data_IF_201337004638
#
_entry.id   IF_201337004638
#
_cell.length_a   1.000
_cell.length_b   1.000
_cell.length_c   1.000
_cell.angle_alpha   90.00
_cell.angle_beta   90.00
_cell.angle_gamma   90.00
#
_symmetry.space_group_name_H-M   'P 1'
#
loop_
_entity.id
_entity.type
_entity.pdbx_description
1 polymer ?
#
# COMPACT_ATOMS: atom_id res chain seq x y z
N UNK A 1 35.43 -10.09 32.95
CA UNK A 1 35.39 -8.61 33.30
C UNK A 1 33.65 -8.28 33.67
N UNK A 2 34.08 -6.87 34.16
CA UNK A 2 32.69 -6.86 35.35
C UNK A 2 32.08 -5.79 33.73
N UNK A 3 30.78 -6.39 33.35
CA UNK A 3 30.27 -5.25 32.96
C UNK A 3 29.78 -3.97 33.40
N UNK A 4 29.80 -3.03 33.26
CA UNK A 4 29.52 -1.84 33.87
C UNK A 4 27.84 -1.97 33.78
N UNK A 5 26.58 -2.12 34.98
CA UNK A 5 25.49 -2.11 34.27
C UNK A 5 24.94 -0.80 34.39
N UNK A 6 24.99 -0.50 32.64
CA UNK A 6 24.67 0.59 32.28
C UNK A 6 23.01 1.13 32.63
N UNK A 7 22.43 2.22 33.29
CA UNK A 7 20.88 2.05 33.39
C UNK A 7 20.04 2.49 32.50
N UNK A 8 18.70 1.63 33.22
CA UNK A 8 17.57 1.60 31.83
C UNK A 8 17.71 2.92 31.09
N UNK A 9 17.84 4.32 31.90
CA UNK A 9 17.44 5.57 31.54
C UNK A 9 18.93 5.96 30.40
N UNK A 10 19.88 5.57 30.39
CA UNK A 10 20.95 6.07 29.95
C UNK A 10 20.79 5.00 28.58
N UNK A 11 20.62 3.36 28.71
CA UNK A 11 20.40 2.75 27.60
C UNK A 11 19.65 3.13 26.38
N UNK A 12 17.89 3.77 26.80
CA UNK A 12 17.29 4.14 26.28
C UNK A 12 17.50 6.04 25.90
N UNK A 13 18.07 6.76 26.29
CA UNK A 13 18.69 7.75 25.88
C UNK A 13 19.34 7.55 24.80
N UNK A 14 20.33 6.51 24.49
CA UNK A 14 21.26 6.02 23.61
C UNK A 14 20.50 5.77 22.08
N UNK A 15 19.16 4.77 22.60
CA UNK A 15 18.34 4.41 21.53
C UNK A 15 17.31 5.53 20.58
N UNK A 16 16.98 6.04 21.32
CA UNK A 16 16.31 7.50 21.57
C UNK A 16 17.25 8.43 20.52
N UNK A 17 18.06 8.48 20.78
CA UNK A 17 19.15 9.44 19.93
C UNK A 17 19.58 8.66 18.77
N UNK A 18 19.85 7.53 18.25
CA UNK A 18 20.01 6.63 17.37
C UNK A 18 18.59 6.69 16.57
N UNK A 19 17.17 6.62 16.94
CA UNK A 19 15.70 6.55 16.36
C UNK A 19 15.81 7.51 15.75
N UNK A 20 16.03 9.15 16.61
CA UNK A 20 16.37 10.20 15.84
C UNK A 20 16.86 10.60 14.57
N UNK A 21 18.26 10.03 14.48
CA UNK A 21 19.10 9.60 13.49
C UNK A 21 18.53 9.13 12.69
N UNK A 22 18.02 7.92 12.68
CA UNK A 22 17.42 6.98 11.60
C UNK A 22 16.01 7.51 11.04
N UNK A 23 14.83 8.34 11.79
CA UNK A 23 14.14 9.43 10.90
C UNK A 23 14.69 10.44 10.37
N UNK A 24 15.43 11.14 10.86
CA UNK A 24 15.94 12.04 9.88
C UNK A 24 16.94 11.88 8.36
N UNK A 25 17.27 10.34 8.49
CA UNK A 25 17.69 9.85 7.08
C UNK A 25 17.00 9.46 6.01
N UNK A 26 16.94 9.68 4.91
CA UNK A 26 16.14 9.69 3.73
C UNK A 26 16.31 8.48 2.96
N UNK A 27 17.30 7.90 3.06
CA UNK A 27 18.14 6.80 2.62
C UNK A 27 17.91 5.43 3.06
N UNK A 28 17.00 4.49 3.01
CA UNK A 28 16.81 3.49 4.02
C UNK A 28 17.89 1.92 3.32
N UNK A 29 18.14 2.37 1.74
CA UNK A 29 19.03 1.21 1.31
C UNK A 29 20.36 1.58 1.77
N UNK A 30 21.08 2.52 2.34
CA UNK A 30 22.20 2.81 2.91
C UNK A 30 22.64 1.70 3.71
N UNK A 31 24.27 1.07 3.82
CA UNK A 31 24.81 0.06 4.69
C UNK A 31 24.95 1.08 6.08
N UNK A 32 24.75 2.44 5.84
CA UNK A 32 24.66 3.30 7.49
C UNK A 32 23.54 2.99 8.07
N UNK A 33 22.18 3.41 6.87
CA UNK A 33 21.29 3.20 7.73
C UNK A 33 21.09 1.89 8.29
N UNK A 34 21.19 1.03 7.63
CA UNK A 34 21.03 -0.66 8.28
C UNK A 34 21.75 -0.75 9.57
N UNK A 35 23.27 -0.08 9.54
CA UNK A 35 24.02 -0.67 10.73
C UNK A 35 23.24 0.24 11.98
N UNK A 36 23.30 1.56 12.07
CA UNK A 36 22.32 2.14 12.80
C UNK A 36 20.82 1.93 13.28
N UNK A 37 20.16 0.97 12.08
CA UNK A 37 18.60 0.58 12.21
C UNK A 37 19.02 -0.98 13.24
N UNK A 38 19.70 -1.58 12.87
CA UNK A 38 20.66 -3.03 13.83
C UNK A 38 20.85 -2.51 15.00
N UNK A 39 21.72 -1.41 15.22
CA UNK A 39 22.17 -0.99 16.83
C UNK A 39 21.10 -0.17 17.37
N UNK A 40 20.45 0.56 16.46
CA UNK A 40 19.12 1.19 17.54
C UNK A 40 18.12 0.05 18.00
N UNK A 41 18.32 -1.49 17.57
CA UNK A 41 17.29 -2.38 17.97
C UNK A 41 17.82 -3.63 19.22
N UNK A 42 19.62 -3.07 18.60
CA UNK A 42 20.35 -3.67 20.12
C UNK A 42 19.72 -3.37 21.55
N UNK A 43 19.97 -1.94 21.04
CA UNK A 43 19.65 -0.82 22.54
C UNK A 43 18.29 -1.01 23.13
N UNK A 44 17.47 -0.91 22.12
CA UNK A 44 15.73 -1.38 23.04
C UNK A 44 15.68 -2.84 23.67
N UNK A 45 16.53 -3.81 22.77
CA UNK A 45 16.37 -5.12 23.32
C UNK A 45 17.29 -5.25 24.59
N UNK A 46 18.13 -4.67 24.52
CA UNK A 46 18.96 -4.36 26.27
C UNK A 46 17.82 -3.61 27.03
N UNK A 47 17.49 -2.55 26.38
CA UNK A 47 16.68 -1.82 27.53
C UNK A 47 15.08 -2.68 27.80
N UNK A 48 14.73 -3.73 27.24
CA UNK A 48 13.57 -4.85 27.74
C UNK A 48 14.73 -5.25 28.43
N UNK A 49 15.55 -5.85 27.98
CA UNK A 49 16.68 -6.80 29.18
C UNK A 49 16.43 -6.26 30.71
N UNK A 50 16.97 -4.80 30.67
CA UNK A 50 16.99 -4.70 32.20
C UNK A 50 15.66 -4.19 32.73
N UNK A 51 14.93 -3.55 31.84
CA UNK A 51 13.25 -3.62 32.28
C UNK A 51 12.82 -4.95 32.84
N UNK A 52 12.74 -6.16 32.25
CA UNK A 52 12.32 -7.21 32.65
C UNK A 52 13.23 -7.96 34.12
N UNK A 53 14.64 -7.50 34.03
CA UNK A 53 15.40 -7.86 35.30
C UNK A 53 14.69 -7.13 36.33
N UNK A 54 14.33 -5.46 36.58
CA UNK A 54 13.97 -5.08 37.71
C UNK A 54 12.48 -4.90 37.80
N UNK A 55 11.84 -5.94 36.59
CA UNK A 55 10.09 -6.23 36.78
C UNK A 55 9.79 -5.22 37.10
N UNK A 56 10.35 -4.06 35.88
CA UNK A 56 9.46 -2.91 35.46
C UNK A 56 8.21 -2.72 34.99
N UNK A 57 7.75 -3.95 34.73
CA UNK A 57 5.96 -4.03 34.68
C UNK A 57 5.42 -5.05 34.93
N UNK A 58 4.54 -5.42 35.91
CA UNK A 58 3.83 -6.52 36.38
C UNK A 58 2.54 -6.32 36.44
N UNK A 59 2.06 -7.91 35.72
CA UNK A 59 0.33 -8.18 35.25
C UNK A 59 -0.61 -7.96 36.35
N UNK A 60 -0.22 -7.66 37.58
CA UNK A 60 -1.03 -7.18 38.73
C UNK A 60 -1.13 -6.16 38.64
N UNK A 61 -0.43 -5.21 37.82
CA UNK A 61 -0.20 -3.38 38.44
C UNK A 61 -1.45 -2.84 37.37
N UNK A 62 -1.85 -1.64 37.95
CA UNK A 62 -2.83 -0.77 37.45
C UNK A 62 -1.79 0.45 36.61
N UNK A 63 -2.38 0.63 35.58
CA UNK A 63 -1.87 2.11 35.10
C UNK A 63 -1.62 3.49 36.19
N UNK A 64 -2.39 3.41 37.22
CA UNK A 64 -1.99 4.34 38.23
C UNK A 64 -0.92 4.23 38.85
N UNK A 65 -0.05 2.89 38.88
CA UNK A 65 0.57 2.57 39.73
C UNK A 65 1.91 3.15 39.00
N UNK A 66 2.05 3.31 37.97
CA UNK A 66 3.18 3.23 36.96
C UNK A 66 3.76 4.79 36.94
N UNK A 67 5.06 5.14 37.48
CA UNK A 67 4.92 6.95 37.44
C UNK A 67 5.48 7.15 36.14
N UNK A 68 5.46 8.29 36.32
CA UNK A 68 4.60 9.19 34.21
C UNK A 68 5.86 9.36 33.91
N UNK A 69 7.45 8.80 34.29
CA UNK A 69 8.71 8.59 34.00
C UNK A 69 8.77 7.62 33.40
N UNK A 70 8.35 6.20 33.77
CA UNK A 70 8.36 4.89 33.44
C UNK A 70 7.71 4.61 32.09
N UNK A 71 6.64 5.52 32.27
CA UNK A 71 5.28 5.24 30.80
C UNK A 71 5.75 4.75 29.85
N UNK A 72 7.31 5.75 29.59
CA UNK A 72 7.85 6.10 28.42
C UNK A 72 8.47 4.69 27.49
N UNK A 73 8.59 3.60 28.83
CA UNK A 73 9.51 2.22 28.71
C UNK A 73 7.88 1.21 27.94
N UNK A 74 7.01 1.51 28.28
CA UNK A 74 5.42 0.77 27.47
C UNK A 74 5.78 0.76 26.42
N UNK A 75 6.45 1.57 25.54
CA UNK A 75 6.73 1.59 24.00
C UNK A 75 7.82 0.66 23.71
N UNK A 76 8.43 0.12 24.68
CA UNK A 76 9.98 -0.62 24.01
C UNK A 76 9.82 -1.67 23.13
N UNK A 77 8.25 -2.45 23.40
CA UNK A 77 8.13 -3.39 22.43
C UNK A 77 7.65 -2.80 20.93
N UNK A 78 6.95 -2.06 20.96
CA UNK A 78 6.14 -0.98 19.99
C UNK A 78 7.68 -0.39 19.02
N UNK A 79 8.46 0.09 19.72
CA UNK A 79 9.71 0.69 18.64
C UNK A 79 10.73 -0.62 18.22
N UNK A 80 11.10 -1.42 19.05
CA UNK A 80 11.68 -2.85 18.23
C UNK A 80 10.87 -3.03 17.07
N UNK A 81 9.34 -3.35 16.96
CA UNK A 81 8.54 -3.83 15.90
C UNK A 81 8.93 -2.62 14.72
N UNK A 82 8.71 -1.22 15.03
CA UNK A 82 8.81 -0.62 13.82
C UNK A 82 10.02 -0.41 13.05
N UNK A 83 11.18 -0.48 13.86
CA UNK A 83 12.73 -0.89 13.30
C UNK A 83 12.73 -2.13 12.49
N UNK A 84 12.14 -3.12 13.46
CA UNK A 84 12.24 -4.72 12.50
C UNK A 84 11.82 -4.71 11.24
N UNK A 85 10.72 -3.83 11.02
CA UNK A 85 9.83 -3.74 9.21
C UNK A 85 10.91 -3.28 8.69
N UNK A 86 11.58 -2.38 9.05
CA UNK A 86 12.90 -1.47 8.44
C UNK A 86 13.76 -2.11 7.77
N UNK A 87 13.97 -3.26 8.38
CA UNK A 87 15.03 -4.05 7.31
C UNK A 87 15.23 -4.78 6.20
N UNK A 88 15.92 -4.33 5.61
CA UNK A 88 16.10 -4.22 4.06
C UNK A 88 17.23 -5.77 3.87
N UNK A 89 16.53 -7.11 3.87
CA UNK A 89 16.60 -8.45 4.07
C UNK A 89 15.70 -9.31 3.39
N UNK A 90 16.01 -9.57 2.19
CA UNK A 90 14.83 -10.09 1.19
C UNK A 90 14.67 -11.57 1.64
N UNK A 91 16.13 -12.18 2.03
CA UNK A 91 16.12 -13.70 2.48
C UNK A 91 15.40 -14.03 4.11
N UNK A 92 15.47 -12.96 4.85
CA UNK A 92 15.33 -13.04 6.10
C UNK A 92 13.74 -12.09 6.44
N UNK A 93 12.76 -11.59 5.04
CA UNK A 93 12.00 -10.72 5.29
C UNK A 93 10.51 -11.10 6.27
N UNK A 94 10.32 -12.36 6.03
CA UNK A 94 9.46 -13.17 6.58
C UNK A 94 10.06 -13.16 7.87
N UNK A 95 10.88 -13.84 8.13
CA UNK A 95 11.19 -13.71 9.77
C UNK A 95 11.68 -12.48 10.43
N UNK A 96 11.81 -11.46 9.49
CA UNK A 96 11.64 -10.18 10.05
C UNK A 96 10.49 -9.90 10.88
N UNK A 97 9.08 -9.81 9.38
CA UNK A 97 7.71 -9.71 9.79
C UNK A 97 7.63 -10.18 10.73
N UNK A 98 7.58 -11.27 10.78
CA UNK A 98 7.27 -12.76 12.20
C UNK A 98 7.33 -11.92 13.60
N UNK A 99 8.85 -11.74 13.24
CA UNK A 99 9.63 -11.14 14.53
C UNK A 99 8.52 -9.58 14.97
N UNK A 100 8.55 -9.16 14.14
CA UNK A 100 8.18 -7.35 14.17
C UNK A 100 6.93 -7.36 14.63
N UNK A 101 5.99 -9.04 14.32
CA UNK A 101 4.34 -9.25 14.22
C UNK A 101 4.30 -9.75 16.05
N UNK A 102 5.47 -10.56 16.45
CA UNK A 102 5.18 -10.89 17.82
C UNK A 102 5.54 -9.33 18.80
N UNK A 103 6.59 -8.43 18.56
CA UNK A 103 6.46 -7.58 18.92
C UNK A 103 5.42 -6.60 19.19
N UNK A 104 4.53 -6.36 18.58
CA UNK A 104 3.43 -5.67 18.31
C UNK A 104 2.34 -6.40 19.29
N UNK A 105 2.56 -8.12 19.03
CA UNK A 105 1.08 -8.18 20.31
C UNK A 105 1.97 -8.51 21.54
N UNK A 106 3.28 -8.16 22.03
CA UNK A 106 3.93 -8.13 23.32
C UNK A 106 3.19 -6.46 23.83
N UNK A 107 3.40 -5.86 22.82
CA UNK A 107 3.00 -4.48 23.03
C UNK A 107 2.07 -3.90 23.39
N UNK A 108 0.82 -4.56 22.86
CA UNK A 108 -0.68 -5.17 22.66
C UNK A 108 -0.99 -5.48 23.77
N UNK A 109 -0.53 -6.65 24.10
CA UNK A 109 -0.98 -7.32 25.35
C UNK A 109 -0.25 -6.58 26.50
N UNK A 110 0.84 -6.26 26.91
CA UNK A 110 1.23 -5.07 27.75
C UNK A 110 0.07 -4.21 28.38
N UNK A 111 -0.44 -3.25 27.03
CA UNK A 111 -1.71 -2.28 27.20
C UNK A 111 -2.56 -2.78 27.86
N UNK A 112 -3.24 -4.48 27.33
CA UNK A 112 -4.23 -5.18 27.76
C UNK A 112 -4.34 -5.04 29.15
N UNK A 113 -2.89 -5.75 29.84
CA UNK A 113 -3.21 -6.09 30.99
C UNK A 113 -2.83 -4.75 31.95
N UNK A 114 -2.59 -3.70 31.58
CA UNK A 114 -2.76 -2.53 32.25
C UNK A 114 -4.14 -1.47 32.09
N UNK A 115 -5.40 -1.99 31.58
CA UNK A 115 -6.62 -1.23 30.81
C UNK A 115 -6.31 -0.46 30.34
N UNK A 116 -5.04 -0.54 29.47
CA UNK A 116 -4.89 1.65 28.84
C UNK A 116 -5.64 1.41 27.78
N UNK A 117 -6.38 -0.15 26.93
CA UNK A 117 -6.58 -0.08 25.60
C UNK A 117 -7.95 0.63 25.99
N UNK A 118 -8.44 1.18 24.80
CA UNK A 118 -10.23 1.88 24.75
C UNK A 118 -10.94 0.30 24.63
N UNK A 119 -12.03 0.66 24.37
CA UNK A 119 -13.28 -0.45 24.31
C UNK A 119 -13.31 -0.97 22.76
N UNK A 120 -13.14 0.39 21.71
CA UNK A 120 -12.50 -0.10 20.25
C UNK A 120 -11.14 -1.00 20.00
N UNK A 121 -10.29 -0.24 20.71
CA UNK A 121 -9.00 -1.23 20.46
C UNK A 121 -9.24 -2.18 21.43
N UNK A 122 -9.54 -2.31 22.72
CA UNK A 122 -9.46 -4.42 23.04
C UNK A 122 -10.34 -5.14 21.62
N UNK A 123 -11.52 -4.62 21.09
CA UNK A 123 -12.27 -5.24 20.48
C UNK A 123 -11.65 -5.66 19.06
N UNK A 124 -10.54 -4.83 18.58
CA UNK A 124 -9.78 -4.87 17.59
C UNK A 124 -8.52 -6.01 17.75
N UNK A 125 -8.02 -6.07 19.36
CA UNK A 125 -7.44 -6.57 19.79
C UNK A 125 -8.01 -8.69 19.46
N UNK A 126 -9.13 -8.20 20.39
CA UNK A 126 -9.63 -9.66 20.72
C UNK A 126 -10.33 -10.31 19.05
N UNK A 127 -10.54 -9.49 17.80
CA UNK A 127 -10.71 -9.55 16.75
C UNK A 127 -9.11 -10.15 15.71
N UNK A 128 -8.21 -9.44 16.25
CA UNK A 128 -6.90 -9.77 15.74
C UNK A 128 -6.41 -11.51 16.46
N UNK A 129 -6.95 -12.05 17.55
CA UNK A 129 -6.58 -12.80 18.29
C UNK A 129 -7.04 -13.82 17.73
N UNK A 130 -8.39 -13.76 17.27
CA UNK A 130 -9.13 -14.87 16.70
C UNK A 130 -8.33 -15.07 14.84
N UNK A 131 -7.99 -14.38 14.24
CA UNK A 131 -7.59 -14.16 12.98
C UNK A 131 -6.36 -13.69 12.55
N UNK A 132 -5.24 -13.92 13.12
CA UNK A 132 -3.94 -13.08 12.85
C UNK A 132 -3.63 -12.74 11.70
N UNK A 133 -3.66 -14.01 10.57
CA UNK A 133 -3.20 -13.78 9.51
C UNK A 133 -4.58 -13.10 8.01
N UNK A 134 -5.70 -12.94 8.77
CA UNK A 134 -7.02 -12.21 8.07
C UNK A 134 -7.57 -10.97 8.34
N UNK A 135 -6.11 -10.55 9.14
CA UNK A 135 -6.35 -9.10 10.15
C UNK A 135 -6.68 -8.30 9.42
N UNK A 136 -7.94 -7.43 9.32
CA UNK A 136 -8.22 -5.85 9.00
C UNK A 136 -8.63 -4.85 10.07
N UNK A 137 -8.22 -4.15 10.01
CA UNK A 137 -9.23 -2.98 10.71
C UNK A 137 -10.84 -2.47 10.67
N UNK A 138 -10.82 -2.76 9.38
CA UNK A 138 -12.30 -2.31 8.71
C UNK A 138 -13.21 -3.53 7.79
N UNK A 139 -13.97 -3.96 8.35
CA UNK A 139 -14.94 -4.85 7.29
C UNK A 139 -14.90 -5.16 5.87
N UNK A 140 -14.11 -6.28 5.53
CA UNK A 140 -13.63 -6.87 4.22
C UNK A 140 -15.69 -7.21 3.02
N UNK A 141 -16.54 -7.20 3.94
CA UNK A 141 -17.78 -7.33 3.31
C UNK A 141 -18.97 -6.41 2.66
N UNK A 142 -18.36 -4.92 3.36
CA UNK A 142 -19.25 -3.58 2.97
C UNK A 142 -18.13 -2.61 2.61
N UNK A 143 -18.16 -1.98 1.39
CA UNK A 143 -17.52 -1.14 0.75
C UNK A 143 -17.62 0.01 1.29
N UNK A 144 -18.83 0.82 1.89
CA UNK A 144 -19.32 1.77 2.28
C UNK A 144 -18.92 1.99 3.86
N UNK A 145 -19.25 0.98 4.63
CA UNK A 145 -18.91 0.69 6.36
C UNK A 145 -16.95 0.59 6.25
N UNK A 146 -16.33 -0.13 5.06
CA UNK A 146 -14.82 -0.14 5.20
C UNK A 146 -14.29 1.39 4.58
N UNK A 147 -15.30 1.88 4.07
CA UNK A 147 -14.53 3.16 3.73
C UNK A 147 -14.47 4.43 5.06
N UNK A 148 -15.59 4.61 5.70
CA UNK A 148 -16.30 5.04 6.96
C UNK A 148 -14.98 4.73 8.13
N UNK A 149 -14.97 3.12 8.41
CA UNK A 149 -13.98 2.86 8.87
C UNK A 149 -12.51 3.80 8.93
N UNK A 150 -12.02 3.46 8.07
CA UNK A 150 -10.91 3.92 7.39
C UNK A 150 -10.73 5.46 7.56
N UNK A 151 -12.19 6.37 7.52
CA UNK A 151 -12.00 7.80 7.57
C UNK A 151 -11.86 8.01 8.99
N UNK A 152 -12.72 7.81 9.89
CA UNK A 152 -12.89 7.83 11.04
C UNK A 152 -11.46 7.43 11.83
N UNK A 153 -10.64 6.33 11.41
CA UNK A 153 -9.03 6.16 11.73
C UNK A 153 -8.41 7.09 11.80
N UNK A 154 -8.49 7.82 10.20
CA UNK A 154 -7.56 8.69 9.92
C UNK A 154 -8.04 9.83 10.57
N UNK A 155 -9.07 10.43 11.13
CA UNK A 155 -9.18 11.62 11.74
C UNK A 155 -8.58 11.48 12.79
N UNK A 156 -8.75 10.30 13.76
CA UNK A 156 -8.54 9.89 14.92
C UNK A 156 -7.10 9.99 14.99
N UNK A 157 -6.40 9.24 14.25
CA UNK A 157 -4.68 9.11 14.05
C UNK A 157 -4.41 10.87 13.91
N UNK A 158 -5.19 11.58 12.65
CA UNK A 158 -4.84 13.16 12.58
C UNK A 158 -4.89 13.84 14.31
N UNK A 159 -6.03 13.08 14.63
CA UNK A 159 -6.27 14.24 16.21
C UNK A 159 -5.08 14.21 17.03
N UNK A 160 -4.65 12.96 17.21
CA UNK A 160 -3.40 12.26 18.05
C UNK A 160 -2.29 12.58 17.77
N UNK A 161 -2.10 12.80 16.24
CA UNK A 161 -0.72 13.63 16.00
C UNK A 161 -0.77 14.96 16.20
N UNK A 162 -2.22 15.87 15.78
CA UNK A 162 -1.83 17.46 16.12
C UNK A 162 -1.69 17.80 17.84
N UNK A 163 -2.32 16.57 18.30
CA UNK A 163 -1.96 16.60 20.02
C UNK A 163 -0.86 16.58 20.62
N UNK A 164 0.17 15.90 20.14
CA UNK A 164 1.12 15.48 20.27
C UNK A 164 1.90 16.88 20.09
N UNK A 165 1.86 17.52 18.54
CA UNK A 165 2.41 18.86 18.04
C UNK A 165 2.42 19.76 19.02
N UNK A 166 1.32 20.08 19.77
CA UNK A 166 0.51 20.87 20.58
C UNK A 166 1.70 21.02 21.51
N UNK A 167 1.32 19.61 22.55
CA UNK A 167 1.99 19.14 23.79
C UNK A 167 3.40 19.55 23.63
N UNK A 168 4.34 19.09 22.70
CA UNK A 168 5.69 19.30 22.66
C UNK A 168 6.11 20.80 22.52
N UNK A 169 5.34 21.44 22.20
CA UNK A 169 5.68 22.94 21.57
C UNK A 169 5.74 23.53 22.84
N UNK A 170 5.35 23.37 24.09
CA UNK A 170 5.92 24.11 25.72
C UNK A 170 6.64 23.08 26.21
N UNK A 171 7.99 22.88 26.05
CA UNK A 171 9.28 21.80 26.64
C UNK A 171 9.37 22.34 28.09
N UNK A 172 8.73 23.36 28.69
CA UNK A 172 9.07 23.94 29.96
C UNK A 172 8.12 23.70 30.96
N UNK A 173 6.62 23.65 30.68
CA UNK A 173 5.67 23.08 31.13
C UNK A 173 5.69 21.24 30.88
N UNK A 174 6.36 21.18 30.47
CA UNK A 174 6.49 19.34 30.00
C UNK A 174 7.49 19.33 31.27
N UNK A 175 8.42 19.70 31.88
CA UNK A 175 9.56 19.78 32.90
C UNK A 175 8.70 20.58 34.20
N UNK A 176 8.09 21.30 34.19
CA UNK A 176 7.41 21.49 35.48
C UNK A 176 6.28 20.83 36.11
N UNK A 177 5.64 20.34 35.13
CA UNK A 177 4.18 19.81 35.08
C UNK A 177 4.10 18.33 34.91
N UNK A 178 4.32 17.54 35.83
CA UNK A 178 3.96 16.31 35.83
C UNK A 178 2.94 15.14 35.11
N UNK A 179 1.67 16.31 35.19
CA UNK A 179 0.18 15.85 34.51
C UNK A 179 0.36 16.21 33.44
N UNK A 180 0.90 17.41 33.39
CA UNK A 180 1.75 17.29 31.60
C UNK A 180 2.36 16.26 30.90
N UNK A 181 3.32 15.89 31.30
CA UNK A 181 4.21 14.59 30.91
C UNK A 181 3.45 13.51 30.60
N UNK A 182 2.56 13.70 31.83
CA UNK A 182 1.86 12.00 31.81
C UNK A 182 1.10 12.37 30.62
N UNK A 183 -0.07 13.32 30.04
CA UNK A 183 -0.90 13.43 29.29
C UNK A 183 0.00 12.90 28.15
N UNK A 184 1.47 13.75 28.21
CA UNK A 184 2.32 13.16 26.70
C UNK A 184 2.39 11.84 26.43
N UNK A 185 2.81 11.50 27.67
CA UNK A 185 3.43 9.89 27.52
C UNK A 185 2.44 9.11 27.00
N UNK A 186 0.93 9.12 27.57
CA UNK A 186 -0.42 8.34 27.26
C UNK A 186 -1.08 8.39 25.75
N UNK A 187 -0.32 10.00 25.22
CA UNK A 187 -1.05 10.19 23.74
C UNK A 187 -0.18 9.33 22.92
N UNK A 188 1.25 9.18 23.50
CA UNK A 188 2.34 9.02 22.46
C UNK A 188 1.98 7.17 22.83
N UNK A 189 1.34 6.71 23.79
CA UNK A 189 1.08 5.34 23.97
C UNK A 189 -0.13 5.15 22.81
N UNK A 190 -1.17 5.62 23.18
CA UNK A 190 -2.57 6.04 22.36
C UNK A 190 -2.43 5.87 20.58
N UNK A 191 -1.36 7.16 20.19
CA UNK A 191 -0.97 6.74 18.57
C UNK A 191 -0.05 5.60 18.62
N UNK A 192 1.09 4.92 19.34
CA UNK A 192 1.24 3.59 18.63
C UNK A 192 0.43 2.54 18.85
N UNK A 193 -0.83 2.71 19.76
CA UNK A 193 -1.69 1.67 19.96
C UNK A 193 -2.36 1.81 18.08
N UNK A 194 -2.62 3.19 17.63
CA UNK A 194 -3.34 3.02 16.50
C UNK A 194 -2.57 2.56 15.43
N UNK A 195 -1.01 2.95 15.13
CA UNK A 195 -0.31 2.72 14.48
C UNK A 195 0.51 1.36 14.47
N UNK A 196 0.10 0.62 15.66
CA UNK A 196 0.06 -1.10 15.90
C UNK A 196 -0.95 -1.57 15.08
N UNK A 197 -2.24 -1.30 14.82
CA UNK A 197 -3.12 -2.30 14.59
C UNK A 197 -3.26 -1.81 12.61
N UNK A 198 -2.53 -0.84 12.68
CA UNK A 198 -2.64 -0.42 11.25
C UNK A 198 -1.26 -1.18 10.56
N UNK A 199 0.21 -1.26 11.12
CA UNK A 199 1.07 -2.43 11.19
C UNK A 199 0.44 -3.70 10.72
N UNK A 200 0.10 -4.14 11.95
CA UNK A 200 -0.40 -5.77 11.91
C UNK A 200 -1.39 -5.85 10.89
N UNK A 201 -2.43 -5.35 10.34
CA UNK A 201 -3.74 -5.36 9.03
C UNK A 201 -1.90 -5.22 7.63
N UNK A 202 -1.13 -4.69 7.69
CA UNK A 202 0.08 -4.66 6.38
C UNK A 202 0.83 -5.83 6.55
N UNK A 203 1.23 -5.94 8.30
CA UNK A 203 2.06 -7.63 8.06
C UNK A 203 0.89 -8.88 7.91
N UNK A 204 0.02 -8.72 7.67
CA UNK A 204 -1.37 -9.75 7.69
C UNK A 204 -1.06 -9.87 5.83
N UNK A 205 -1.33 -8.64 5.08
CA UNK A 205 -1.45 -8.66 3.62
C UNK A 205 0.27 -9.15 3.05
N UNK A 206 1.35 -8.72 3.70
CA UNK A 206 2.75 -9.07 3.51
C UNK A 206 3.07 -10.67 3.59
N UNK A 207 2.81 -11.39 4.77
CA UNK A 207 3.05 -12.47 4.62
C UNK A 207 2.17 -13.23 3.86
N UNK A 208 0.77 -12.85 3.31
CA UNK A 208 -0.26 -13.26 2.51
C UNK A 208 0.54 -13.10 0.66
N UNK A 209 1.42 -12.33 0.68
CA UNK A 209 1.72 -12.12 -0.71
C UNK A 209 3.00 -13.19 -0.50
N UNK A 210 3.92 -12.95 0.53
CA UNK A 210 5.28 -13.83 0.63
C UNK A 210 4.67 -15.21 0.07
N UNK A 211 3.78 -15.61 1.32
CA UNK A 211 3.21 -17.17 1.15
C UNK A 211 2.77 -17.47 -0.37
N UNK A 212 2.52 -16.96 -1.12
CA UNK A 212 2.26 -16.91 -2.38
C UNK A 212 3.61 -16.23 -3.71
N UNK A 213 4.88 -16.39 -3.00
CA UNK A 213 5.82 -16.34 -3.72
C UNK A 213 6.57 -17.59 -3.90
N UNK A 214 6.88 -17.72 -5.44
CA UNK A 214 7.43 -18.67 -5.70
C UNK A 214 9.13 -19.66 -5.15
N UNK A 215 9.17 -20.62 -4.57
CA UNK A 215 10.22 -21.00 -3.90
C UNK A 215 11.07 -20.62 -4.91
N UNK A 216 12.87 -20.11 -3.92
CA UNK A 216 13.72 -19.62 -4.63
C UNK A 216 14.43 -21.09 -5.79
N UNK A 217 14.27 -20.54 -7.02
CA UNK A 217 14.94 -21.46 -8.02
C UNK A 217 16.15 -21.36 -7.44
N UNK A 218 16.32 -23.08 -6.76
CA UNK A 218 17.75 -23.44 -6.81
C UNK A 218 18.57 -23.30 -8.24
N UNK A 219 19.80 -23.04 -7.55
CA UNK A 219 21.01 -22.77 -8.70
C UNK A 219 20.90 -24.17 -9.23
N UNK A 220 20.07 -24.41 -10.72
CA UNK A 220 19.80 -24.95 -11.40
C UNK A 220 21.03 -25.42 -12.50
N UNK A 221 21.94 -26.65 -11.49
CA UNK A 221 22.83 -27.04 -12.69
C UNK A 221 22.59 -27.53 -14.27
N UNK A 222 21.41 -27.41 -14.54
CA UNK A 222 20.83 -27.70 -15.49
C UNK A 222 20.93 -26.54 -16.87
N UNK A 223 21.63 -26.43 -17.80
CA UNK A 223 22.09 -25.44 -18.52
C UNK A 223 20.86 -25.17 -18.98
N UNK A 224 20.20 -23.58 -18.77
CA UNK A 224 19.63 -23.27 -18.91
C UNK A 224 19.07 -23.51 -20.52
N UNK A 225 17.95 -23.53 -20.85
CA UNK A 225 17.45 -24.13 -22.20
C UNK A 225 17.52 -22.34 -22.43
N UNK A 226 18.60 -22.35 -23.06
CA UNK A 226 18.47 -20.25 -23.80
C UNK A 226 17.10 -20.60 -24.53
N UNK A 227 16.65 -19.59 -24.44
CA UNK A 227 15.49 -19.18 -25.22
C UNK A 227 16.05 -18.91 -26.34
N UNK A 228 15.56 -19.17 -27.53
CA UNK A 228 16.20 -19.25 -28.71
C UNK A 228 16.38 -17.80 -29.26
N UNK A 229 15.44 -16.99 -28.98
CA UNK A 229 15.56 -15.44 -28.54
C UNK A 229 17.31 -14.83 -28.01
N UNK A 230 17.82 -16.03 -26.85
CA UNK A 230 18.89 -15.61 -26.46
C UNK A 230 20.49 -16.10 -27.32
N UNK A 231 20.02 -16.34 -28.07
CA UNK A 231 21.53 -17.38 -29.46
C UNK A 231 21.56 -15.97 -30.11
N UNK A 232 21.33 -14.95 -30.61
CA UNK A 232 21.40 -14.04 -30.89
C UNK A 232 22.09 -12.94 -30.15
N UNK A 233 22.39 -13.04 -28.80
CA UNK A 233 23.17 -12.11 -27.91
C UNK A 233 24.72 -12.18 -27.89
N UNK A 234 25.25 -12.95 -28.96
CA UNK A 234 26.70 -12.59 -28.93
C UNK A 234 27.39 -11.17 -29.36
N UNK A 235 27.61 -10.62 -28.28
CA UNK A 235 29.01 -9.49 -28.25
C UNK A 235 27.73 -7.68 -27.46
N UNK A 236 27.95 -7.44 -26.58
CA UNK A 236 28.16 -6.49 -26.48
C UNK A 236 28.45 -5.51 -27.15
N UNK A 237 27.97 -4.72 -28.30
CA UNK A 237 28.73 -3.78 -28.97
C UNK A 237 27.94 -2.48 -28.60
N UNK A 238 27.41 -2.21 -27.74
CA UNK A 238 26.82 -0.80 -27.23
C UNK A 238 27.76 0.42 -27.34
N UNK A 239 28.19 1.22 -27.91
CA UNK A 239 29.07 1.68 -28.69
C UNK A 239 28.05 3.22 -28.53
N UNK A 240 28.30 4.38 -27.72
CA UNK A 240 27.75 5.86 -28.06
C UNK A 240 27.91 6.30 -29.00
N UNK A 241 28.69 6.01 -29.78
CA UNK A 241 29.14 6.60 -31.13
C UNK A 241 28.18 6.12 -32.12
N UNK A 242 27.87 7.08 -32.78
CA UNK A 242 26.76 6.35 -34.00
C UNK A 242 27.67 6.00 -35.08
N UNK A 243 28.89 5.91 -35.09
CA UNK A 243 29.38 4.92 -36.31
C UNK A 243 30.12 3.46 -35.84
N UNK A 244 28.96 2.96 -35.75
CA UNK A 244 29.35 1.41 -35.73
C UNK A 244 30.20 0.70 -37.35
N UNK A 245 31.10 0.08 -37.36
CA UNK A 245 31.67 -0.07 -38.59
C UNK A 245 30.52 -1.62 -39.19
N UNK A 246 30.53 -0.82 -40.32
CA UNK A 246 29.17 -2.04 -41.32
C UNK A 246 30.27 -3.84 -41.62
N UNK A 247 31.07 -3.85 -40.60
CA UNK A 247 31.70 -5.05 -40.92
C UNK A 247 31.12 -6.40 -40.62
N UNK A 248 30.00 -6.20 -40.09
CA UNK A 248 28.66 -7.69 -39.57
C UNK A 248 27.69 -7.68 -40.87
N UNK A 249 27.77 -7.27 -42.52
CA UNK A 249 26.86 -7.15 -43.51
C UNK A 249 27.79 -7.94 -44.47
N UNK A 250 29.06 -8.60 -43.92
CA UNK A 250 29.77 -8.78 -45.42
C UNK A 250 30.13 -10.68 -44.94
N UNK A 251 29.66 -11.35 -45.61
CA UNK A 251 29.83 -12.88 -45.72
C UNK A 251 31.06 -13.24 -45.78
N UNK A 252 31.80 -13.08 -44.74
CA UNK A 252 33.02 -13.39 -44.65
C UNK A 252 34.54 -12.94 -45.59
N UNK A 253 34.03 -12.04 -46.18
CA UNK A 253 35.47 -11.63 -47.62
C UNK A 253 35.56 -10.14 -46.46
N UNK A 254 36.28 -9.84 -46.73
CA UNK A 254 37.12 -8.77 -46.29
C UNK A 254 37.75 -7.85 -47.35
N UNK A 255 37.09 -6.72 -47.23
CA UNK A 255 37.61 -5.67 -48.93
C UNK A 255 36.34 -4.54 -48.60
N UNK A 256 36.80 -3.06 -49.40
CA UNK A 256 35.77 -2.48 -49.85
C UNK A 256 35.03 -2.97 -50.99
N UNK A 257 33.47 -2.07 -50.44
CA UNK A 257 32.18 -2.77 -51.38
C UNK A 257 32.49 -2.11 -52.94
N UNK A 258 33.09 -1.09 -53.00
CA UNK A 258 33.07 -0.33 -54.38
C UNK A 258 34.62 -0.73 -55.02
N UNK A 259 34.73 -0.47 -56.02
CA UNK A 259 36.31 0.26 -56.47
C UNK A 259 36.60 1.42 -56.87
N UNK A 260 37.79 2.21 -56.53
CA UNK A 260 37.60 3.99 -56.58
C UNK A 260 37.07 4.44 -57.64
N UNK A 261 36.62 3.87 -58.81
CA UNK A 261 35.51 3.88 -60.09
C UNK A 261 33.71 3.93 -60.13
N UNK A 262 33.64 3.29 -58.48
CA UNK A 262 32.36 3.07 -58.17
C UNK A 262 31.92 1.68 -59.17
N UNK A 263 32.74 1.04 -59.03
CA UNK A 263 31.92 -0.72 -59.70
C UNK A 263 31.77 -1.26 -58.20
N UNK A 264 30.89 -1.82 -58.31
CA UNK A 264 30.33 -2.97 -56.82
C UNK A 264 31.50 -4.13 -57.58
N UNK A 265 32.06 -4.32 -56.36
CA UNK A 265 33.29 -5.63 -56.03
C UNK A 265 32.47 -6.40 -55.45
N UNK A 266 31.13 -6.96 -55.16
CA UNK A 266 30.19 -7.86 -54.56
C UNK A 266 29.21 -7.67 -55.11
N UNK A 267 28.86 -9.42 -54.93
CA UNK A 267 27.40 -9.67 -55.48
C UNK A 267 26.61 -9.30 -54.25
N UNK A 268 25.21 -8.14 -54.45
CA UNK A 268 24.32 -7.78 -53.63
C UNK A 268 22.82 -8.28 -54.28
N UNK A 269 22.13 -8.88 -53.48
CA UNK A 269 20.90 -8.71 -54.05
C UNK A 269 19.63 -8.10 -53.59
N UNK A 270 19.08 -7.32 -54.61
CA UNK A 270 17.85 -5.97 -54.27
C UNK A 270 17.34 -7.15 -53.95
N UNK A 271 16.71 -7.55 -52.40
CA UNK A 271 15.38 -8.07 -52.26
C UNK A 271 14.47 -7.02 -51.50
N UNK A 272 13.67 -6.92 -52.19
CA UNK A 272 12.49 -5.83 -51.93
C UNK A 272 11.78 -5.62 -50.52
N UNK A 273 12.34 -5.92 -49.99
CA UNK A 273 11.97 -6.27 -48.29
C UNK A 273 12.21 -4.66 -47.95
N UNK A 274 13.16 -3.76 -48.40
CA UNK A 274 13.06 -2.16 -47.89
C UNK A 274 11.89 -1.27 -47.31
N UNK A 275 10.54 -1.78 -48.15
CA UNK A 275 9.43 -1.37 -47.65
C UNK A 275 8.98 -2.22 -46.78
N UNK A 276 8.70 -3.42 -46.52
CA UNK A 276 8.63 -4.24 -45.36
C UNK A 276 8.76 -4.00 -43.96
N UNK A 277 10.20 -3.62 -43.87
CA UNK A 277 11.06 -2.72 -42.78
C UNK A 277 11.08 -1.50 -42.45
N UNK A 278 10.36 -0.23 -43.39
CA UNK A 278 10.34 0.95 -43.37
C UNK A 278 8.76 0.76 -42.30
N UNK A 279 8.05 -0.29 -42.60
CA UNK A 279 6.66 -0.20 -42.10
C UNK A 279 6.42 -1.00 -40.58
N UNK A 280 7.41 -1.39 -40.37
CA UNK A 280 7.95 -1.96 -39.10
C UNK A 280 8.41 -1.12 -37.76
N UNK A 281 8.81 0.38 -38.25
CA UNK A 281 9.71 1.12 -37.62
C UNK A 281 8.29 1.84 -37.36
N UNK A 282 8.37 2.23 -35.76
CA UNK A 282 7.21 3.55 -35.51
C UNK A 282 5.91 2.98 -35.30
N UNK A 283 5.49 1.72 -35.14
CA UNK A 283 4.45 0.95 -34.19
C UNK A 283 4.15 1.63 -32.68
N UNK A 284 3.29 1.82 -32.86
CA UNK A 284 2.92 1.93 -30.90
C UNK A 284 3.24 0.26 -30.52
N UNK A 285 3.24 0.81 -28.81
CA UNK A 285 4.14 -0.70 -28.02
C UNK A 285 2.72 -0.94 -27.58
N UNK A 286 1.44 -0.76 -27.82
CA UNK A 286 -0.04 -1.26 -27.41
C UNK A 286 -1.00 -2.02 -28.69
N UNK A 287 -1.49 -2.87 -27.90
CA UNK A 287 -2.56 -3.12 -28.94
C UNK A 287 -3.66 -2.29 -29.58
N UNK A 288 -3.77 -1.64 -30.67
CA UNK A 288 -4.59 -0.63 -31.26
C UNK A 288 -5.85 -1.56 -31.32
N UNK A 289 -7.06 -1.09 -31.19
CA UNK A 289 -8.07 -1.32 -30.72
C UNK A 289 -8.54 -1.66 -32.38
N UNK A 290 -9.22 -2.53 -32.76
CA UNK A 290 -9.41 -3.89 -34.02
C UNK A 290 -10.45 -3.00 -34.94
N UNK A 291 -11.41 -2.13 -34.50
CA UNK A 291 -12.55 -1.52 -34.70
C UNK A 291 -12.05 -0.16 -34.51
N UNK A 292 -13.01 0.75 -35.35
CA UNK A 292 -12.92 1.94 -35.32
C UNK A 292 -14.58 2.74 -34.38
N UNK A 293 -14.65 3.37 -34.05
CA UNK A 293 -15.18 4.27 -32.94
C UNK A 293 -16.75 3.66 -33.45
N UNK A 294 -16.63 4.44 -34.75
CA UNK A 294 -18.09 4.49 -35.43
C UNK A 294 -18.66 2.86 -35.49
N UNK A 295 -17.70 1.94 -35.81
CA UNK A 295 -18.25 0.11 -35.93
C UNK A 295 -18.79 0.06 -34.49
N UNK A 296 -17.68 0.75 -33.35
CA UNK A 296 -18.22 -0.14 -32.04
C UNK A 296 -19.73 0.56 -31.23
N UNK A 297 -19.84 1.73 -31.71
CA UNK A 297 -21.16 2.24 -31.83
C UNK A 297 -22.24 2.05 -33.09
N UNK A 298 -22.09 1.82 -33.68
CA UNK A 298 -22.98 0.72 -34.06
C UNK A 298 -23.25 -0.64 -33.60
N UNK A 299 -22.31 -1.40 -32.72
CA UNK A 299 -22.50 -2.90 -32.25
C UNK A 299 -23.02 -2.35 -31.30
N UNK A 300 -22.90 -1.19 -30.31
CA UNK A 300 -23.70 -0.84 -28.97
C UNK A 300 -24.78 -0.59 -29.13
N UNK A 301 -24.93 0.14 -30.69
CA UNK A 301 -26.62 0.29 -30.84
C UNK A 301 -27.68 -0.68 -31.70
N UNK A 302 -26.71 -1.36 -31.65
CA UNK A 302 -27.60 -2.98 -32.19
C UNK A 302 -27.81 -3.99 -30.93
N UNK A 303 -26.59 -3.78 -29.56
CA UNK A 303 -27.17 -4.29 -28.62
C UNK A 303 -28.02 -3.74 -27.60
N UNK A 304 -28.33 -2.17 -27.77
CA UNK A 304 -29.33 -1.61 -27.33
C UNK A 304 -28.99 -0.74 -26.08
N UNK A 305 -27.29 -0.85 -26.51
CA UNK A 305 -26.57 -0.10 -24.85
C UNK A 305 -26.46 1.62 -25.29
N UNK A 306 -26.92 1.90 -26.30
CA UNK A 306 -26.75 3.25 -26.45
C UNK A 306 -28.09 3.91 -26.48
N UNK A 307 -28.33 4.67 -25.43
CA UNK A 307 -29.16 6.19 -24.58
C UNK A 307 -29.38 6.66 -25.89
N UNK A 308 -30.30 6.67 -26.64
CA UNK A 308 -30.99 7.64 -27.16
C UNK A 308 -32.43 8.54 -26.43
N UNK A 309 -31.12 9.43 -25.90
CA UNK A 309 -32.02 10.21 -24.65
C UNK A 309 -31.66 10.73 -23.71
N UNK A 310 -30.91 11.75 -23.46
CA UNK A 310 -30.45 12.76 -22.27
C UNK A 310 -29.43 13.58 -22.73
N UNK A 311 -29.64 14.61 -23.92
CA UNK A 311 -29.19 15.79 -24.08
C UNK A 311 -29.82 16.59 -23.65
N UNK A 312 -29.77 18.01 -23.83
CA UNK A 312 -30.01 18.93 -23.27
C UNK A 312 -31.59 19.39 -23.96
N UNK A 313 -31.76 18.67 -25.01
CA UNK A 313 -33.22 18.02 -25.90
C UNK A 313 -34.18 17.84 -24.60
N UNK A 314 -34.30 16.84 -23.83
CA UNK A 314 -34.73 15.73 -22.77
C UNK A 314 -35.33 17.09 -21.96
N UNK A 315 -34.56 18.18 -21.35
CA UNK A 315 -35.09 19.05 -21.10
C UNK A 315 -35.87 19.91 -20.95
N UNK A 316 -36.65 19.94 -21.71
CA UNK A 316 -37.52 20.96 -22.67
C UNK A 316 -38.68 19.71 -22.83
N UNK A 317 -39.37 20.24 -21.25
CA UNK A 317 -40.94 19.97 -21.27
C UNK A 317 -41.89 20.70 -22.12
N UNK A 318 -42.50 19.63 -23.00
CA UNK A 318 -43.24 20.69 -24.14
C UNK A 318 -44.10 20.93 -23.52
N UNK A 319 -44.46 22.68 -23.79
CA UNK A 319 -45.52 23.29 -22.99
C UNK A 319 -46.66 22.49 -23.72
N UNK A 320 -47.66 22.13 -23.19
CA UNK A 320 -49.11 21.78 -23.61
C UNK A 320 -49.58 23.11 -23.69
N UNK A 321 -49.76 23.33 -24.63
CA UNK A 321 -51.11 24.15 -25.17
C UNK A 321 -51.91 24.05 -24.54
N UNK A 322 -52.54 24.85 -23.14
CA UNK A 322 -53.68 25.14 -22.21
C UNK A 322 -55.06 25.13 -23.45
N UNK A 323 -55.27 25.44 -24.25
CA UNK A 323 -56.35 26.02 -25.16
C UNK A 323 -56.55 24.93 -25.97
N UNK A 324 -56.22 23.65 -26.24
CA UNK A 324 -56.52 22.30 -27.21
C UNK A 324 -57.21 21.38 -25.95
N UNK A 325 -58.40 21.93 -25.95
CA UNK A 325 -59.69 20.86 -25.14
C UNK A 325 -59.08 19.06 -24.97
N UNK A 326 -58.61 18.79 -26.42
CA UNK A 326 -58.67 17.36 -26.43
C UNK A 326 -57.19 16.57 -25.98
N UNK A 327 -56.15 17.57 -26.16
CA UNK A 327 -55.03 17.75 -25.18
C UNK A 327 -54.90 17.74 -23.63
N UNK A 328 -55.43 18.51 -23.15
CA UNK A 328 -56.22 18.85 -21.65
C UNK A 328 -56.78 17.26 -20.71
N UNK A 329 -57.53 16.66 -22.03
CA UNK A 329 -58.36 15.54 -21.46
C UNK A 329 -57.41 14.77 -21.40
N UNK A 330 -56.59 14.43 -22.56
CA UNK A 330 -55.83 13.08 -22.16
C UNK A 330 -54.79 13.08 -21.17
N UNK A 331 -54.43 14.11 -20.56
CA UNK A 331 -53.39 14.66 -20.20
C UNK A 331 -53.77 14.61 -18.85
N UNK A 332 -55.34 14.86 -18.23
CA UNK A 332 -56.01 14.13 -16.88
C UNK A 332 -56.59 13.17 -17.12
N UNK A 333 -56.63 12.09 -18.23
CA UNK A 333 -56.76 10.55 -18.05
C UNK A 333 -55.78 9.61 -18.13
N UNK A 334 -54.25 10.39 -18.17
CA UNK A 334 -53.10 9.71 -18.15
C UNK A 334 -52.64 9.67 -16.71
N UNK A 335 -53.17 10.48 -16.45
CA UNK A 335 -52.69 11.33 -14.84
C UNK A 335 -53.54 10.11 -13.50
N UNK A 336 -54.64 10.06 -14.11
CA UNK A 336 -55.37 9.13 -13.49
C UNK A 336 -54.84 7.90 -13.69
N UNK A 337 -55.12 7.19 -15.00
CA UNK A 337 -54.09 5.68 -15.08
C UNK A 337 -53.37 5.88 -14.37
N UNK A 338 -51.92 6.47 -14.10
CA UNK A 338 -51.05 6.80 -13.29
C UNK A 338 -50.79 6.61 -12.10
N UNK A 339 -52.19 7.29 -11.18
CA UNK A 339 -52.45 7.11 -9.64
C UNK A 339 -52.81 5.56 -9.47
N UNK A 340 -53.67 5.47 -10.56
CA UNK A 340 -54.10 4.25 -10.19
C UNK A 340 -53.58 2.65 -10.57
N UNK A 341 -52.64 2.97 -11.32
CA UNK A 341 -51.39 1.75 -11.53
C UNK A 341 -50.37 2.49 -10.04
N UNK A 342 -49.99 3.25 -9.48
CA UNK A 342 -49.43 3.67 -7.95
C UNK A 342 -50.10 3.13 -6.80
N UNK A 343 -51.29 3.32 -6.99
CA UNK A 343 -52.10 2.56 -6.06
C UNK A 343 -52.33 0.86 -6.05
N UNK A 344 -52.37 0.53 -7.21
CA UNK A 344 -52.24 -1.18 -7.37
C UNK A 344 -51.04 -1.38 -7.09
N UNK A 345 -49.90 -0.69 -7.46
CA UNK A 345 -48.61 -1.29 -6.97
C UNK A 345 -47.46 -0.60 -6.24
N UNK A 346 -48.00 -0.41 -4.74
CA UNK A 346 -47.68 0.10 -3.50
C UNK A 346 -45.81 -0.24 -3.62
N UNK A 347 -44.92 1.02 -2.89
CA UNK A 347 -43.83 0.35 -3.03
C UNK A 347 -43.58 -0.27 -2.05
N UNK A 348 -42.78 -1.77 -1.95
CA UNK A 348 -42.34 -3.26 -1.05
C UNK A 348 -43.04 -3.70 -1.31
N UNK A 349 -44.11 -3.90 -2.69
CA UNK A 349 -45.01 -5.46 -2.37
C UNK A 349 -44.50 -6.55 -3.45
N UNK A 350 -43.01 -5.99 -3.37
CA UNK A 350 -41.93 -7.59 -4.75
C UNK A 350 -41.15 -7.97 -3.58
N UNK A 351 -40.61 -7.46 -2.35
CA UNK A 351 -39.86 -8.71 -1.07
C UNK A 351 -40.34 -8.73 0.02
N UNK A 352 -41.44 -9.32 0.20
CA UNK A 352 -42.30 -9.43 1.61
C UNK A 352 -41.68 -11.37 2.21
N UNK A 353 -40.82 -11.87 1.38
CA UNK A 353 -40.48 -13.33 1.66
C UNK A 353 -39.04 -13.53 2.42
N UNK A 354 -38.54 -12.48 2.89
CA UNK A 354 -37.38 -12.60 3.65
C UNK A 354 -37.41 -11.26 5.00
N UNK A 355 -38.70 -11.49 5.36
CA UNK A 355 -39.09 -11.00 7.29
C UNK A 355 -39.21 -12.93 7.37
N UNK A 356 -38.09 -12.93 8.52
CA UNK A 356 -38.29 -14.10 8.78
C UNK A 356 -36.89 -14.56 10.27
#
# INVERSE_FOLDING_TARGET
MAEEQRSLRAVYEDAESKRNTIESSFDSNSSDFQDNLLAAIKLYEQCLQIADQISLFSPNESLEDISSVDLQYLLLNYRIAELILRINSREQRKANIERGQRSYEKFLKQLDNYDILTKDDARLLEQYLDSPTTFSVASTADAAARRDTKIKRFKEEKALRQKLEYLRRNPLALQNDDTAYRDLQLTNVAFATHQSFAALESIAQELHILSLAPPPQAPSSQPQVLDARERNGRGDGYSERLDAPMSHLSAGMKGPLLDKSGKPLRPFTLTGKRTEFREGVFRPDHSLPTMSIDEYLEEERKRGGMIDGGGPQSQLTPQVDEDDYDLADKATMKARDWDEYVEANPKGSGNTINRG
#
